data_IF_398320024642
#
_entry.id   IF_398320024642
#
_cell.length_a   1.000
_cell.length_b   1.000
_cell.length_c   1.000
_cell.angle_alpha   90.00
_cell.angle_beta   90.00
_cell.angle_gamma   90.00
#
_symmetry.space_group_name_H-M   'P 1'
#
loop_
_entity.id
_entity.type
_entity.pdbx_description
1 polymer ?
#
# COMPACT_ATOMS: atom_id res chain seq x y z
N UNK A 1 9.77 7.45 -26.21
CA UNK A 1 8.77 8.25 -25.65
C UNK A 1 7.97 7.22 -24.45
N UNK A 2 7.33 5.90 -24.86
CA UNK A 2 6.59 5.06 -24.15
C UNK A 2 8.31 4.97 -22.37
N UNK A 3 8.94 3.76 -23.16
CA UNK A 3 9.75 3.73 -22.05
C UNK A 3 10.40 4.64 -21.06
N UNK A 4 10.39 6.00 -21.35
CA UNK A 4 10.48 7.31 -20.28
C UNK A 4 10.09 7.78 -19.63
N UNK A 5 8.23 7.64 -20.07
CA UNK A 5 7.26 7.50 -19.27
C UNK A 5 6.86 6.44 -18.06
N UNK A 6 7.41 5.30 -18.79
CA UNK A 6 7.44 3.88 -17.67
C UNK A 6 8.51 4.59 -16.67
N UNK A 7 9.99 4.60 -17.04
CA UNK A 7 10.56 4.76 -16.30
C UNK A 7 10.87 5.70 -15.13
N UNK A 8 10.08 7.11 -15.16
CA UNK A 8 9.29 8.07 -14.21
C UNK A 8 9.17 6.87 -13.39
N UNK A 9 7.34 6.37 -13.95
CA UNK A 9 7.14 5.99 -12.65
C UNK A 9 7.03 4.78 -12.10
N UNK A 10 8.32 3.89 -12.51
CA UNK A 10 8.80 2.76 -11.83
C UNK A 10 9.85 3.60 -11.07
N UNK A 11 10.53 4.37 -11.43
CA UNK A 11 11.20 4.90 -10.24
C UNK A 11 10.78 5.93 -9.21
N UNK A 12 9.84 6.01 -9.23
CA UNK A 12 8.49 6.82 -7.98
C UNK A 12 8.72 5.71 -6.45
N UNK A 13 9.19 6.70 -5.52
CA UNK A 13 9.66 6.33 -3.94
C UNK A 13 8.76 5.94 -3.81
N UNK A 14 8.56 4.62 -2.05
CA UNK A 14 8.14 4.39 -1.15
C UNK A 14 8.84 3.93 -0.27
N UNK A 15 8.22 3.71 0.71
CA UNK A 15 8.55 3.86 1.80
C UNK A 15 8.27 2.00 2.52
N UNK A 16 9.01 1.44 2.39
CA UNK A 16 8.66 -0.30 2.84
C UNK A 16 9.33 -1.06 4.15
N UNK A 17 8.89 -1.42 4.70
CA UNK A 17 9.59 -2.54 6.31
C UNK A 17 10.36 -3.59 5.78
N UNK A 18 11.62 -3.10 6.37
CA UNK A 18 12.58 -4.57 5.57
C UNK A 18 13.40 -4.71 7.14
N UNK A 19 14.08 -6.05 7.66
CA UNK A 19 14.68 -6.12 8.45
C UNK A 19 14.34 -5.23 9.76
N UNK A 20 13.22 -4.84 10.08
CA UNK A 20 13.01 -3.99 11.34
C UNK A 20 13.08 -2.71 11.38
N UNK A 21 13.12 -2.57 10.05
CA UNK A 21 13.71 -0.97 9.78
C UNK A 21 12.87 -0.25 8.69
N UNK A 22 12.34 0.65 8.52
CA UNK A 22 11.53 1.64 7.20
C UNK A 22 12.95 2.44 6.32
N UNK A 23 12.70 2.31 4.87
CA UNK A 23 13.78 2.19 4.12
C UNK A 23 13.24 3.09 3.06
N UNK A 24 13.44 3.61 2.27
CA UNK A 24 12.97 4.01 0.56
C UNK A 24 13.48 3.38 -0.17
N UNK A 25 12.52 2.91 -1.11
CA UNK A 25 12.77 2.25 -2.58
C UNK A 25 12.33 2.57 -3.61
N UNK A 26 12.01 2.03 -4.97
CA UNK A 26 11.54 2.50 -6.11
C UNK A 26 11.07 1.47 -6.24
N UNK A 27 9.52 2.13 -6.86
CA UNK A 27 8.29 0.83 -7.54
C UNK A 27 8.93 -0.24 -7.76
N UNK A 28 9.43 -0.14 -8.70
CA UNK A 28 10.19 -1.55 -9.46
C UNK A 28 10.79 -2.35 -8.64
N UNK A 29 10.89 -1.99 -7.13
CA UNK A 29 11.99 -3.21 -6.04
C UNK A 29 11.19 -3.42 -5.35
N UNK A 30 9.45 -3.19 -5.20
CA UNK A 30 8.62 -3.64 -4.23
C UNK A 30 8.18 -5.12 -5.17
N UNK A 31 7.76 -5.76 -3.67
CA UNK A 31 7.81 -7.33 -3.70
C UNK A 31 6.90 -7.59 -3.35
N UNK A 32 6.25 -8.82 -3.93
CA UNK A 32 4.99 -9.63 -2.61
C UNK A 32 5.85 -9.96 -1.71
N UNK A 33 4.82 -9.66 -0.45
CA UNK A 33 5.16 -9.66 0.96
C UNK A 33 5.97 -8.44 1.32
N UNK A 34 6.10 -7.57 1.09
CA UNK A 34 6.65 -5.73 1.38
C UNK A 34 5.54 -5.68 2.03
N UNK A 35 5.96 -5.00 3.34
CA UNK A 35 4.38 -4.07 3.85
C UNK A 35 4.95 -2.50 3.82
N UNK A 36 4.59 -2.34 2.64
CA UNK A 36 4.61 -0.76 2.40
C UNK A 36 3.81 0.65 3.46
N UNK A 37 4.12 1.71 3.43
CA UNK A 37 3.85 2.64 3.87
C UNK A 37 3.60 3.79 2.79
N UNK A 38 2.25 3.66 2.74
CA UNK A 38 1.70 4.93 1.64
C UNK A 38 1.55 5.84 2.64
N UNK A 39 1.69 7.16 2.24
CA UNK A 39 1.56 8.66 2.95
C UNK A 39 0.25 9.60 1.89
N UNK A 40 -0.57 10.63 2.91
CA UNK A 40 -1.27 10.72 2.24
C UNK A 40 -1.47 11.30 0.84
N UNK A 41 -2.08 11.59 0.17
CA UNK A 41 -1.93 12.23 -1.27
C UNK A 41 -0.37 11.19 -2.04
N UNK A 42 -0.27 10.32 -1.79
CA UNK A 42 0.70 8.88 -2.68
C UNK A 42 -0.08 8.46 -3.36
N UNK A 43 0.56 7.81 -4.88
CA UNK A 43 -0.31 6.76 -5.49
C UNK A 43 0.32 5.15 -4.80
N UNK A 44 -0.52 4.47 -5.06
CA UNK A 44 -0.37 2.97 -4.59
C UNK A 44 0.71 2.07 -5.87
N UNK A 45 1.86 1.96 -5.46
CA UNK A 45 2.95 0.99 -6.40
C UNK A 45 2.03 -0.09 -6.47
N UNK A 46 1.46 -0.78 -6.39
CA UNK A 46 0.85 -2.06 -5.88
C UNK A 46 -0.17 -2.22 -6.05
N UNK A 47 -1.11 -3.22 -5.67
CA UNK A 47 -2.25 -3.84 -5.12
C UNK A 47 -1.95 -4.05 -3.79
N UNK A 48 -2.56 -3.57 -2.68
CA UNK A 48 -2.24 -3.76 -1.41
C UNK A 48 -3.92 -4.45 -0.11
N UNK A 49 -3.30 -4.96 0.83
CA UNK A 49 -3.86 -5.18 1.90
C UNK A 49 -3.78 -4.41 3.21
N UNK A 50 -4.80 -3.70 3.57
CA UNK A 50 -4.70 -2.41 4.51
C UNK A 50 -4.67 -3.23 5.84
N UNK A 51 -3.34 -3.24 6.44
CA UNK A 51 -3.09 -3.51 7.31
C UNK A 51 -3.51 -2.78 9.08
N UNK A 52 -2.94 -1.47 8.83
CA UNK A 52 -3.46 -0.30 9.90
C UNK A 52 -3.08 1.09 8.80
N UNK A 53 -4.21 2.11 9.34
CA UNK A 53 -3.94 3.32 8.93
C UNK A 53 -4.21 3.80 10.14
N UNK A 54 -3.21 5.68 9.78
CA UNK A 54 -3.18 6.82 10.96
C UNK A 54 -4.39 7.11 11.27
N UNK A 55 -6.04 7.05 10.87
CA UNK A 55 -6.79 7.25 10.96
C UNK A 55 -7.35 6.65 12.28
N UNK A 56 -8.27 6.94 13.02
CA UNK A 56 -9.22 6.10 13.70
C UNK A 56 -10.05 5.03 13.25
N UNK A 57 -10.37 3.77 13.93
CA UNK A 57 -10.50 2.79 13.58
C UNK A 57 -10.04 1.86 12.54
N UNK A 58 -9.22 2.40 12.08
CA UNK A 58 -7.97 1.84 11.01
C UNK A 58 -8.75 2.14 9.70
N UNK A 59 -9.13 3.53 9.22
CA UNK A 59 -10.00 3.62 8.10
C UNK A 59 -9.21 4.82 7.17
N UNK A 60 -9.45 4.28 5.67
CA UNK A 60 -8.91 5.42 4.52
C UNK A 60 -9.66 5.65 3.66
N UNK A 61 -9.23 6.95 2.73
CA UNK A 61 -10.02 7.18 2.10
C UNK A 61 -9.11 7.39 0.66
N UNK A 62 -9.97 6.61 -0.55
CA UNK A 62 -9.14 6.24 -1.60
C UNK A 62 -9.83 6.84 -2.65
N UNK A 63 -9.74 7.92 -3.26
CA UNK A 63 -10.03 8.51 -4.82
C UNK A 63 -9.31 7.63 -5.98
N UNK A 64 -10.50 6.94 -6.35
CA UNK A 64 -10.35 6.32 -7.92
C UNK A 64 -10.40 7.07 -9.32
N UNK A 65 -10.02 8.40 -9.04
CA UNK A 65 -10.80 9.17 -9.92
C UNK A 65 -9.57 8.98 -11.26
N UNK A 66 -8.68 8.36 -11.07
CA UNK A 66 -7.53 8.05 -12.77
C UNK A 66 -8.04 6.54 -12.72
N UNK A 67 -8.93 6.16 -11.93
CA UNK A 67 -9.76 4.84 -12.86
C UNK A 67 -10.34 4.60 -13.40
N UNK A 68 -11.59 4.98 -12.79
CA UNK A 68 -13.10 5.66 -13.35
C UNK A 68 -13.29 6.73 -13.59
N UNK A 69 -13.19 7.54 -13.34
CA UNK A 69 -13.89 8.84 -13.28
C UNK A 69 -14.23 9.39 -12.02
N UNK A 70 -14.83 8.73 -11.42
CA UNK A 70 -15.56 8.76 -10.07
C UNK A 70 -14.72 9.79 -9.10
N UNK A 71 -15.12 11.19 -8.60
CA UNK A 71 -14.88 11.91 -7.97
C UNK A 71 -15.06 11.64 -6.30
N UNK A 72 -15.56 10.40 -6.20
CA UNK A 72 -16.02 10.58 -4.50
C UNK A 72 -15.13 9.60 -4.28
N UNK A 73 -14.57 9.63 -2.93
CA UNK A 73 -13.42 8.93 -1.78
C UNK A 73 -14.27 7.60 -1.47
N UNK A 74 -13.74 6.56 -1.90
CA UNK A 74 -13.76 5.25 -1.15
C UNK A 74 -12.98 4.73 -0.58
N UNK A 75 -14.30 4.90 0.69
CA UNK A 75 -14.04 4.34 2.10
C UNK A 75 -13.51 3.20 2.24
N UNK A 76 -12.26 2.59 2.55
CA UNK A 76 -11.46 1.15 3.05
C UNK A 76 -10.84 1.23 4.51
N UNK A 77 -11.62 0.50 5.34
CA UNK A 77 -11.73 -0.54 6.72
C UNK A 77 -10.62 -1.50 6.56
N UNK A 78 -9.29 -1.01 8.13
CA UNK A 78 -8.81 -2.22 8.10
C UNK A 78 -9.05 -3.10 8.93
N UNK A 79 -8.66 -4.20 9.16
CA UNK A 79 -9.27 -5.25 10.33
C UNK A 79 -8.64 -4.56 11.69
N UNK A 80 -9.70 -4.72 12.15
CA UNK A 80 -9.24 -4.53 14.09
C UNK A 80 -8.31 -5.17 14.72
N UNK A 81 -8.07 -6.47 14.50
CA UNK A 81 -6.69 -6.99 14.70
C UNK A 81 -5.37 -6.43 14.01
N UNK A 82 -5.27 -5.81 13.27
CA UNK A 82 -4.29 -5.31 12.98
C UNK A 82 -4.50 -3.52 13.04
N UNK A 83 -5.18 -3.33 13.13
CA UNK A 83 -5.51 -1.80 13.38
C UNK A 83 -4.15 -0.91 14.11
N UNK A 84 -4.06 -1.42 15.71
CA UNK A 84 -3.25 -1.63 16.42
C UNK A 84 -2.07 -1.02 15.94
N UNK A 85 -1.25 -1.75 14.96
CA UNK A 85 -0.44 -1.76 14.27
C UNK A 85 0.38 -0.80 13.47
N UNK A 86 0.81 0.16 14.10
CA UNK A 86 0.96 1.46 13.92
C UNK A 86 2.48 2.05 13.89
N UNK A 87 3.32 1.39 14.60
CA UNK A 87 4.96 1.50 14.96
C UNK A 87 5.66 0.22 14.32
N UNK A 88 6.50 0.67 14.20
CA UNK A 88 7.89 -0.22 13.87
C UNK A 88 7.85 -1.31 14.42
N UNK A 89 7.09 -1.61 15.87
CA UNK A 89 8.01 -2.28 17.02
C UNK A 89 6.57 -2.87 16.73
N UNK A 90 5.55 -2.67 16.39
CA UNK A 90 3.93 -3.90 16.27
C UNK A 90 3.87 -4.61 15.17
N UNK A 91 4.70 -3.69 14.10
CA UNK A 91 4.91 -4.50 12.91
C UNK A 91 6.16 -5.70 12.71
N UNK A 92 7.28 -5.38 14.24
CA UNK A 92 8.03 -6.38 14.35
C UNK A 92 7.93 -7.89 14.23
N UNK A 93 6.59 -8.06 15.38
CA UNK A 93 5.99 -9.04 15.73
C UNK A 93 4.84 -10.01 14.88
N UNK A 94 4.72 -9.13 14.30
CA UNK A 94 4.00 -9.41 13.31
C UNK A 94 3.91 -10.71 12.03
N UNK A 95 3.23 -11.77 12.68
CA UNK A 95 3.32 -12.90 11.63
C UNK A 95 2.17 -13.35 11.22
N UNK A 96 2.03 -13.97 9.82
CA UNK A 96 0.68 -14.41 9.05
C UNK A 96 1.05 -14.91 7.90
N UNK A 97 -0.01 -15.35 7.18
CA UNK A 97 -0.14 -15.50 5.35
C UNK A 97 -1.18 -14.61 5.32
N UNK A 98 -1.13 -14.40 3.87
CA UNK A 98 -2.64 -13.88 3.23
C UNK A 98 -2.32 -14.46 1.82
N UNK A 99 -3.73 -15.05 2.13
CA UNK A 99 -4.34 -15.85 1.07
C UNK A 99 -5.12 -15.47 -0.22
N UNK A 100 -4.81 -15.34 -1.18
CA UNK A 100 -5.75 -14.32 -2.48
C UNK A 100 -6.12 -15.55 -3.81
N UNK A 101 -6.87 -14.82 -4.40
CA UNK A 101 -7.20 -15.49 -5.72
C UNK A 101 -6.52 -15.19 -6.92
N UNK A 102 -5.66 -15.69 -8.10
CA UNK A 102 -5.52 -15.66 -8.49
C UNK A 102 -5.43 -14.36 -9.56
N UNK A 103 -4.28 -13.64 -9.96
CA UNK A 103 -4.55 -12.78 -10.31
C UNK A 103 -5.27 -12.79 -11.66
N UNK A 104 -6.52 -11.56 -11.85
CA UNK A 104 -7.50 -11.46 -12.53
C UNK A 104 -7.97 -10.04 -13.30
N UNK A 105 -8.39 -10.12 -14.14
CA UNK A 105 -8.78 -8.41 -14.73
C UNK A 105 -10.04 -8.21 -14.02
N UNK A 106 -11.11 -8.44 -13.33
CA UNK A 106 -11.96 -8.46 -12.36
C UNK A 106 -11.74 -7.34 -11.08
N UNK A 107 -12.27 -5.81 -11.77
CA UNK A 107 -11.84 -4.74 -10.78
C UNK A 107 -12.97 -4.42 -9.52
#
# INVERSE_FOLDING_TARGET
KRHFQDGAVNKRRVLIYRNGNWLYTTWQRVKVGDIVKVLDNEFFPADLVLLSSGEPHSICYIQTSNLDGETNLKVRQGLPQTAHMISSVQLRDLLGVIECELPNLNL
#
